data_IF_962059950272
#
_entry.id   IF_962059950272
#
_cell.length_a   1.000
_cell.length_b   1.000
_cell.length_c   1.000
_cell.angle_alpha   90.00
_cell.angle_beta   90.00
_cell.angle_gamma   90.00
#
_symmetry.space_group_name_H-M   'P 1'
#
loop_
_entity.id
_entity.type
_entity.pdbx_description
1 polymer ?
#
# COMPACT_ATOMS: atom_id res chain seq x y z
N UNK A 1 28.20 -8.42 -35.85
CA UNK A 1 26.64 -8.41 -35.79
C UNK A 1 25.94 -8.82 -34.41
N UNK A 2 25.68 -7.56 -33.70
CA UNK A 2 24.97 -7.48 -32.72
C UNK A 2 23.74 -7.87 -32.85
N UNK A 3 23.68 -9.05 -31.90
CA UNK A 3 22.28 -10.05 -31.70
C UNK A 3 21.78 -9.03 -30.32
N UNK A 4 21.28 -7.75 -30.84
CA UNK A 4 20.14 -7.32 -29.36
C UNK A 4 19.12 -8.40 -29.06
N UNK A 5 19.66 -8.57 -27.92
CA UNK A 5 18.75 -9.79 -27.22
C UNK A 5 17.14 -8.89 -26.67
N UNK A 6 16.07 -9.29 -27.37
CA UNK A 6 15.11 -8.64 -27.11
C UNK A 6 14.36 -9.87 -26.01
N UNK A 7 14.18 -8.78 -24.54
CA UNK A 7 13.68 -9.69 -23.81
C UNK A 7 12.37 -10.49 -23.99
N UNK A 8 12.37 -11.64 -23.50
CA UNK A 8 11.15 -11.70 -23.54
C UNK A 8 9.78 -11.43 -22.74
N UNK A 9 8.80 -10.38 -23.10
CA UNK A 9 7.66 -9.61 -22.16
C UNK A 9 7.49 -10.47 -21.37
N UNK A 10 6.96 -11.50 -21.50
CA UNK A 10 6.20 -12.71 -20.14
C UNK A 10 7.66 -13.13 -19.01
N UNK A 11 8.13 -13.13 -19.50
CA UNK A 11 9.39 -13.74 -18.26
C UNK A 11 10.30 -12.15 -17.66
N UNK A 12 9.66 -11.21 -18.07
CA UNK A 12 10.04 -9.78 -17.31
C UNK A 12 8.87 -9.54 -16.39
N UNK A 13 7.75 -10.15 -16.62
CA UNK A 13 6.24 -9.38 -15.93
C UNK A 13 6.27 -10.99 -14.99
N UNK A 14 6.97 -12.07 -15.31
CA UNK A 14 6.91 -12.83 -14.31
C UNK A 14 7.89 -13.04 -13.16
N UNK A 15 8.97 -12.26 -13.52
CA UNK A 15 10.08 -11.76 -12.48
C UNK A 15 9.25 -10.31 -11.71
N UNK A 16 9.09 -9.31 -12.25
CA UNK A 16 8.19 -9.02 -11.41
C UNK A 16 7.09 -9.30 -10.68
N UNK A 17 6.19 -10.16 -10.23
CA UNK A 17 5.10 -10.48 -10.29
C UNK A 17 6.03 -11.28 -8.57
N UNK A 18 7.01 -11.93 -9.18
CA UNK A 18 7.60 -12.51 -8.10
C UNK A 18 8.39 -11.87 -6.92
N UNK A 19 8.66 -11.10 -7.58
CA UNK A 19 9.25 -9.44 -6.74
C UNK A 19 8.35 -9.08 -5.42
N UNK A 20 6.79 -8.44 -6.27
CA UNK A 20 6.19 -8.17 -5.70
C UNK A 20 5.33 -9.27 -4.89
N UNK A 21 5.31 -10.52 -4.53
CA UNK A 21 4.75 -11.24 -4.31
C UNK A 21 5.85 -12.14 -2.80
N UNK A 22 7.14 -11.80 -2.64
CA UNK A 22 7.94 -11.61 -1.54
C UNK A 22 7.79 -10.30 -1.01
N UNK A 23 7.50 -9.23 -1.53
CA UNK A 23 7.68 -7.97 -0.48
C UNK A 23 6.06 -8.54 0.24
N UNK A 24 5.18 -8.50 -0.31
CA UNK A 24 3.78 -8.65 0.27
C UNK A 24 3.50 -9.84 1.28
N UNK A 25 4.45 -11.16 0.72
CA UNK A 25 4.45 -11.91 2.07
C UNK A 25 5.17 -11.94 2.92
N UNK A 26 6.36 -11.22 2.75
CA UNK A 26 7.49 -10.44 3.71
C UNK A 26 6.73 -9.60 4.71
N UNK A 27 6.16 -8.37 4.52
CA UNK A 27 5.10 -7.57 4.91
C UNK A 27 3.76 -8.03 5.29
N UNK A 28 3.27 -8.81 4.84
CA UNK A 28 1.97 -9.64 5.77
C UNK A 28 2.46 -10.34 7.10
N UNK A 29 3.54 -11.36 6.80
CA UNK A 29 4.48 -11.84 7.79
C UNK A 29 5.01 -11.10 8.90
N UNK A 30 5.56 -10.07 8.73
CA UNK A 30 6.59 -8.77 9.78
C UNK A 30 5.05 -8.62 10.64
N UNK A 31 3.76 -8.27 9.66
CA UNK A 31 3.00 -7.37 10.07
C UNK A 31 2.07 -8.55 11.49
N UNK A 32 2.02 -9.72 10.65
CA UNK A 32 1.41 -10.19 11.78
C UNK A 32 2.06 -10.86 13.20
N UNK A 33 3.33 -10.93 12.66
CA UNK A 33 4.27 -11.17 13.84
C UNK A 33 4.54 -10.14 14.81
N UNK A 34 3.83 -9.01 14.36
CA UNK A 34 4.09 -7.31 15.31
C UNK A 34 5.30 -7.29 15.11
N UNK A 35 6.50 -7.68 14.18
CA UNK A 35 8.14 -7.27 14.32
C UNK A 35 7.97 -5.70 13.58
N UNK A 36 8.43 -4.97 13.98
CA UNK A 36 8.80 -3.21 13.97
C UNK A 36 9.88 -3.70 12.91
N UNK A 37 11.06 -4.01 13.35
CA UNK A 37 12.32 -4.34 12.60
C UNK A 37 11.91 -4.92 11.52
N UNK A 38 11.43 -6.16 10.95
CA UNK A 38 11.40 -6.63 9.89
C UNK A 38 10.15 -6.05 8.95
N UNK A 39 9.36 -5.00 9.71
CA UNK A 39 8.61 -3.82 9.32
C UNK A 39 9.46 -2.80 8.18
N UNK A 40 10.49 -2.04 9.14
CA UNK A 40 11.17 -1.18 8.66
C UNK A 40 11.73 -1.74 7.28
N UNK A 41 12.31 -3.08 7.40
CA UNK A 41 13.63 -3.05 6.47
C UNK A 41 13.03 -2.92 5.30
N UNK A 42 11.58 -2.83 4.80
CA UNK A 42 10.32 -3.27 3.67
C UNK A 42 9.92 -1.68 3.45
N UNK A 43 10.82 -0.74 4.58
CA UNK A 43 10.20 1.07 4.22
C UNK A 43 11.90 1.27 3.42
N UNK A 44 11.75 2.42 2.62
CA UNK A 44 12.97 3.03 1.79
C UNK A 44 12.77 4.09 2.69
N UNK A 45 14.06 4.53 2.89
CA UNK A 45 14.72 5.54 4.03
C UNK A 45 13.98 6.72 3.26
N UNK A 46 14.10 6.84 1.76
CA UNK A 46 13.83 8.09 1.29
C UNK A 46 12.26 8.39 0.77
N UNK A 47 11.48 7.49 0.80
CA UNK A 47 10.23 7.05 0.49
C UNK A 47 9.09 7.18 1.75
N UNK A 48 9.28 6.76 3.11
CA UNK A 48 9.28 6.53 4.04
C UNK A 48 7.48 5.72 4.63
N UNK A 49 6.89 5.74 4.97
CA UNK A 49 5.55 5.44 5.12
C UNK A 49 4.69 6.11 5.49
N UNK A 50 3.96 5.80 4.85
CA UNK A 50 2.56 7.11 4.93
C UNK A 50 1.33 6.57 5.01
N UNK A 51 0.59 6.96 6.47
CA UNK A 51 -0.40 6.15 7.46
C UNK A 51 -1.96 6.77 6.90
N UNK A 52 -2.65 6.37 6.34
CA UNK A 52 -3.79 6.80 5.66
C UNK A 52 -5.03 6.19 7.15
N UNK A 53 -5.56 7.57 7.54
CA UNK A 53 -6.61 7.40 8.53
C UNK A 53 -8.21 7.87 8.66
N UNK A 54 -9.00 7.80 9.03
CA UNK A 54 -10.32 8.86 9.31
C UNK A 54 -10.62 9.28 10.42
N UNK A 55 -9.92 10.38 10.73
CA UNK A 55 -10.28 11.04 12.44
C UNK A 55 -11.68 11.56 12.50
N UNK A 56 -12.41 11.34 11.61
CA UNK A 56 -13.55 12.03 11.52
C UNK A 56 -14.24 11.74 10.51
N UNK A 57 -15.39 12.26 9.55
CA UNK A 57 -16.21 12.34 8.10
C UNK A 57 -15.19 12.12 7.19
N UNK A 58 -14.41 12.43 7.36
CA UNK A 58 -12.70 12.06 5.90
C UNK A 58 -11.86 11.92 6.39
N UNK A 59 -10.94 11.32 5.24
CA UNK A 59 -9.68 10.20 5.28
C UNK A 59 -8.39 11.91 5.49
N UNK A 60 -7.35 11.34 5.92
CA UNK A 60 -5.98 12.37 6.18
C UNK A 60 -4.95 11.02 6.19
N UNK A 61 -3.60 11.68 5.77
CA UNK A 61 -2.68 10.95 6.04
C UNK A 61 -1.25 11.74 6.68
N UNK A 62 -0.88 10.88 7.55
CA UNK A 62 0.57 11.30 7.99
C UNK A 62 1.45 10.49 7.62
N UNK A 63 2.93 10.95 7.07
CA UNK A 63 4.15 10.22 6.88
C UNK A 63 5.19 10.21 7.83
N UNK A 64 5.45 9.04 7.76
CA UNK A 64 6.70 8.57 9.26
C UNK A 64 8.16 8.09 8.16
N UNK A 65 8.97 8.23 8.93
CA UNK A 65 9.77 7.34 8.67
C UNK A 65 10.23 6.40 9.25
N UNK A 66 9.62 6.10 10.34
CA UNK A 66 10.27 4.73 10.79
C UNK A 66 8.88 3.53 11.83
N UNK A 67 8.46 3.02 11.52
CA UNK A 67 6.71 2.39 12.29
C UNK A 67 7.44 1.50 13.40
N UNK A 68 6.34 1.82 14.21
CA UNK A 68 6.63 1.44 15.58
C UNK A 68 4.76 0.71 15.95
N UNK A 69 5.20 -0.47 15.72
CA UNK A 69 3.63 -1.14 16.89
C UNK A 69 2.69 -0.25 17.55
N UNK A 70 4.06 0.03 18.68
CA UNK A 70 3.48 0.85 20.03
C UNK A 70 3.40 2.19 19.90
N UNK A 71 3.09 2.84 18.72
CA UNK A 71 3.03 4.19 18.34
C UNK A 71 2.00 4.08 17.51
N UNK A 72 1.03 3.99 17.91
CA UNK A 72 -0.43 4.22 16.42
C UNK A 72 -0.38 5.39 15.99
N UNK A 73 -0.61 5.61 14.41
CA UNK A 73 -1.47 6.55 13.98
C UNK A 73 -2.56 6.11 13.42
N UNK A 74 -3.57 6.50 13.89
CA UNK A 74 -3.60 7.78 14.79
C UNK A 74 -3.51 7.29 16.12
N UNK A 75 -2.98 7.79 17.30
CA UNK A 75 -2.37 7.20 18.63
C UNK A 75 -3.99 7.04 19.52
N UNK A 76 -4.69 6.98 19.03
CA UNK A 76 -6.21 6.73 19.78
C UNK A 76 -6.82 5.25 19.38
N UNK A 77 -6.30 4.60 18.28
CA UNK A 77 -6.02 3.36 17.32
C UNK A 77 -5.57 2.61 17.12
N UNK A 78 -4.78 1.63 17.98
CA UNK A 78 -4.33 0.50 17.91
C UNK A 78 -4.00 0.14 16.48
N UNK A 79 -2.87 -0.53 16.01
CA UNK A 79 -2.61 -1.14 15.25
C UNK A 79 -3.65 -2.31 15.40
N UNK A 80 -4.28 -3.15 14.70
CA UNK A 80 -5.35 -4.21 15.01
C UNK A 80 -4.40 -5.55 14.67
N UNK A 81 -4.65 -6.74 15.01
CA UNK A 81 -4.16 -7.66 14.45
C UNK A 81 -4.31 -8.33 13.31
N UNK A 82 -3.24 -8.32 12.29
CA UNK A 82 -3.84 -9.76 11.21
C UNK A 82 -3.52 -10.71 11.24
N UNK A 83 -4.49 -11.36 10.57
CA UNK A 83 -3.62 -12.88 10.14
C UNK A 83 -3.96 -13.53 8.57
N UNK A 84 -3.03 -14.45 8.33
CA UNK A 84 -3.29 -14.39 6.96
C UNK A 84 -2.92 -16.14 6.53
N UNK A 85 -4.11 -17.21 6.60
CA UNK A 85 -3.85 -18.31 6.11
C UNK A 85 -3.86 -18.21 4.79
N UNK A 86 -3.94 -16.95 3.70
CA UNK A 86 -4.10 -16.86 2.96
C UNK A 86 -3.04 -16.81 1.57
N UNK A 87 -2.85 -17.81 0.72
CA UNK A 87 -1.86 -17.04 -0.37
C UNK A 87 -2.12 -15.83 -0.79
N UNK A 88 -1.28 -14.94 -1.77
CA UNK A 88 -1.43 -14.65 -2.85
C UNK A 88 -2.26 -14.62 -3.94
N UNK A 89 -3.47 -13.67 -4.43
CA UNK A 89 -4.01 -14.12 -5.75
C UNK A 89 -3.89 -12.87 -6.52
N UNK A 90 -3.14 -12.71 -7.63
CA UNK A 90 -3.10 -11.33 -8.26
C UNK A 90 -4.35 -11.50 -9.28
N UNK A 91 -5.56 -10.64 -8.82
CA UNK A 91 -6.65 -10.69 -9.63
C UNK A 91 -7.17 -9.39 -9.20
N UNK A 92 -7.90 -8.68 -9.87
CA UNK A 92 -9.24 -7.59 -9.31
C UNK A 92 -9.36 -7.76 -7.75
N UNK A 93 -9.09 -6.22 -7.07
CA UNK A 93 -9.33 -6.40 -5.57
C UNK A 93 -10.37 -6.55 -5.30
N UNK A 94 -10.52 -6.91 -3.62
CA UNK A 94 -12.06 -7.43 -3.16
C UNK A 94 -12.70 -6.10 -2.96
N UNK A 95 -13.93 -5.77 -2.80
CA UNK A 95 -14.94 -5.17 -2.36
C UNK A 95 -15.70 -4.86 -0.99
N UNK A 96 -15.34 -4.34 -0.17
CA UNK A 96 -16.43 -3.71 1.17
C UNK A 96 -17.95 -3.32 0.73
N UNK A 97 -18.81 -4.49 0.92
CA UNK A 97 -19.87 -3.41 1.30
C UNK A 97 -20.60 -3.36 2.50
N UNK A 98 -20.62 -2.14 2.61
CA UNK A 98 -20.70 -1.38 3.77
C UNK A 98 -22.68 -1.53 4.08
N UNK A 99 -22.92 -1.64 3.14
CA UNK A 99 -24.54 -2.12 3.72
C UNK A 99 -24.82 -3.91 4.32
N UNK A 100 -24.08 -4.81 3.71
CA UNK A 100 -24.02 -6.01 4.26
C UNK A 100 -22.92 -6.22 5.45
N UNK A 101 -22.02 -5.37 5.47
CA UNK A 101 -20.77 -5.48 5.86
C UNK A 101 -19.98 -6.97 5.64
N UNK A 102 -19.55 -7.32 4.21
CA UNK A 102 -19.20 -8.07 3.63
C UNK A 102 -18.38 -7.88 2.74
N UNK A 103 -17.29 -8.67 2.76
CA UNK A 103 -16.43 -8.99 1.54
C UNK A 103 -16.69 -9.29 0.15
N UNK A 104 -16.97 -9.14 -1.20
CA UNK A 104 -17.44 -9.46 -2.12
C UNK A 104 -16.68 -11.14 -2.75
N UNK A 105 -15.36 -11.04 -2.06
CA UNK A 105 -14.12 -12.33 -1.80
C UNK A 105 -12.99 -12.12 -0.86
N UNK A 106 -12.90 -13.25 -0.09
CA UNK A 106 -12.00 -13.24 1.28
C UNK A 106 -10.89 -14.20 0.27
N UNK A 107 -9.44 -12.85 0.78
CA UNK A 107 -8.13 -13.61 0.90
C UNK A 107 -7.42 -12.50 0.85
N UNK A 108 -6.26 -12.64 0.27
CA UNK A 108 -4.90 -11.72 -0.06
C UNK A 108 -4.54 -11.42 -1.56
N UNK A 109 -4.63 -10.29 -1.60
CA UNK A 109 -4.99 -9.61 -3.52
C UNK A 109 -4.38 -8.57 -3.94
N UNK A 110 -3.68 -8.87 -4.83
CA UNK A 110 -2.93 -7.41 -5.71
C UNK A 110 -3.60 -7.33 -6.98
N UNK A 111 -3.77 -6.19 -7.50
CA UNK A 111 -4.24 -6.01 -8.68
C UNK A 111 -3.05 -5.19 -9.17
N UNK A 112 -2.31 -6.07 -10.37
CA UNK A 112 -1.90 -5.24 -11.22
C UNK A 112 -2.05 -4.53 -12.37
N UNK A 113 -3.33 -4.65 -12.39
CA UNK A 113 -3.29 -3.93 -13.71
C UNK A 113 -4.27 -2.39 -13.33
N UNK A 114 -4.51 -2.26 -12.14
CA UNK A 114 -4.84 -0.82 -11.57
C UNK A 114 -3.89 -0.29 -10.66
N UNK A 115 -3.66 0.83 -10.65
CA UNK A 115 -3.17 2.31 -10.21
C UNK A 115 -4.04 2.41 -8.66
N UNK A 116 -3.63 2.72 -7.23
CA UNK A 116 -4.06 3.10 -6.02
C UNK A 116 -4.22 4.89 -6.40
N UNK A 117 -5.29 5.45 -5.71
CA UNK A 117 -5.58 6.82 -6.06
C UNK A 117 -6.14 7.21 -4.55
N UNK A 118 -6.03 6.59 -3.73
CA UNK A 118 -6.45 7.54 -3.00
C UNK A 118 -5.69 8.44 -2.26
N UNK A 119 -4.24 8.37 -2.16
CA UNK A 119 -4.13 9.70 -1.59
C UNK A 119 -4.34 10.50 -2.35
N UNK A 120 -3.87 10.93 -3.66
CA UNK A 120 -4.71 11.77 -4.60
C UNK A 120 -5.81 12.16 -4.68
N UNK A 121 -7.03 11.15 -4.09
CA UNK A 121 -8.10 11.41 -3.87
C UNK A 121 -8.06 12.29 -2.54
N UNK A 122 -7.43 12.33 -1.23
CA UNK A 122 -7.28 13.04 -0.15
C UNK A 122 -6.77 14.31 -0.61
N UNK A 123 -5.93 13.88 -1.16
CA UNK A 123 -5.27 15.86 -1.78
C UNK A 123 -6.33 16.14 -2.01
N UNK A 124 -7.14 15.87 -3.18
CA UNK A 124 -7.61 16.63 -3.92
C UNK A 124 -9.31 16.92 -2.94
N UNK A 125 -9.50 16.29 -1.90
CA UNK A 125 -10.85 16.65 -1.06
C UNK A 125 -10.35 17.89 -0.59
N UNK A 126 -9.00 17.60 0.57
CA UNK A 126 -8.73 18.64 1.64
C UNK A 126 -8.33 19.95 0.61
N UNK A 127 -7.76 20.34 -0.31
CA UNK A 127 -7.86 21.40 -1.78
C UNK A 127 -9.11 21.99 -1.44
N UNK A 128 -10.02 21.40 -1.41
CA UNK A 128 -11.54 22.41 -1.54
C UNK A 128 -11.89 22.78 -0.56
N UNK A 129 -11.26 22.72 0.62
CA UNK A 129 -11.40 23.65 1.88
C UNK A 129 -10.01 23.94 2.55
N UNK A 130 -8.83 23.86 2.03
CA UNK A 130 -7.17 24.50 2.45
C UNK A 130 -6.74 24.40 1.30
N UNK A 131 -6.91 25.46 0.03
CA UNK A 131 -6.51 25.98 -1.40
C UNK A 131 -4.93 25.71 -1.39
N UNK A 132 -4.23 26.04 -0.18
CA UNK A 132 -2.50 26.22 -0.36
C UNK A 132 -2.25 25.02 0.52
N UNK A 133 -2.85 24.02 1.22
CA UNK A 133 -2.39 22.77 1.81
C UNK A 133 -1.34 22.26 1.49
N UNK A 134 -1.21 22.02 0.44
CA UNK A 134 0.07 21.70 -0.86
C UNK A 134 0.47 22.26 -1.32
N UNK A 135 1.82 21.71 -1.70
CA UNK A 135 2.47 22.30 -3.11
C UNK A 135 2.42 21.77 -4.30
N UNK A 136 2.33 22.47 -5.53
CA UNK A 136 2.25 21.53 -6.51
C UNK A 136 3.59 20.89 -7.04
N UNK A 137 4.39 20.97 -6.62
CA UNK A 137 5.80 19.85 -6.10
C UNK A 137 5.05 18.34 -5.64
N UNK A 138 4.62 18.33 -4.67
CA UNK A 138 4.39 17.60 -3.04
C UNK A 138 2.72 16.90 -4.13
N UNK A 139 1.99 17.63 -4.97
CA UNK A 139 1.00 16.88 -5.52
C UNK A 139 1.35 16.24 -6.67
N UNK A 140 2.26 16.80 -7.68
CA UNK A 140 3.12 15.89 -8.62
C UNK A 140 3.73 14.34 -8.31
N UNK A 141 4.51 14.52 -7.00
CA UNK A 141 5.09 13.35 -6.41
C UNK A 141 3.80 12.39 -6.31
N UNK A 142 3.12 12.73 -5.65
CA UNK A 142 1.96 11.56 -4.70
C UNK A 142 1.45 11.21 -6.54
N UNK A 143 1.06 11.61 -7.14
CA UNK A 143 0.53 11.45 -8.12
C UNK A 143 1.43 10.80 -9.13
N UNK A 144 2.55 10.63 -9.17
CA UNK A 144 3.54 10.11 -9.69
C UNK A 144 4.03 8.86 -9.34
N UNK A 145 3.92 9.00 -7.23
CA UNK A 145 4.24 7.58 -6.47
C UNK A 145 2.92 6.31 -7.03
N UNK A 146 2.03 7.01 -7.29
CA UNK A 146 0.70 5.93 -7.02
C UNK A 146 0.98 5.40 -8.31
N UNK A 147 1.42 6.03 -9.77
CA UNK A 147 1.52 5.60 -10.92
C UNK A 147 2.71 4.06 -11.22
N UNK A 148 3.50 4.16 -10.29
CA UNK A 148 4.21 3.32 -9.75
C UNK A 148 3.88 2.34 -8.64
N UNK A 149 2.62 2.36 -7.99
CA UNK A 149 2.73 1.74 -7.06
C UNK A 149 1.36 0.55 -7.13
N UNK A 150 1.65 -0.39 -6.57
CA UNK A 150 0.29 -1.36 -6.42
C UNK A 150 -0.54 -1.26 -5.08
N UNK A 151 -1.94 -1.28 -5.12
CA UNK A 151 -2.45 -1.67 -3.54
C UNK A 151 -3.25 -3.06 -3.45
N UNK A 152 -2.54 -3.37 -2.18
CA UNK A 152 -2.68 -5.08 -2.09
C UNK A 152 -4.09 -5.36 -0.69
N UNK A 153 -4.77 -6.08 -0.82
CA UNK A 153 -5.95 -6.18 0.53
C UNK A 153 -5.85 -7.63 0.74
N UNK A 154 -5.45 -7.99 2.29
CA UNK A 154 -6.07 -9.25 2.77
C UNK A 154 -7.32 -9.05 3.67
N UNK A 155 -8.37 -9.46 3.27
CA UNK A 155 -9.88 -9.46 3.75
C UNK A 155 -9.77 -9.80 5.17
N UNK A 156 -10.40 -9.80 5.78
CA UNK A 156 -10.48 -10.39 7.17
C UNK A 156 -11.68 -9.50 8.06
N UNK A 157 -12.03 -9.61 9.61
CA UNK A 157 -12.47 -8.66 10.67
C UNK A 157 -11.83 -7.36 10.49
N UNK A 158 -10.52 -8.13 10.55
CA UNK A 158 -9.24 -6.40 10.54
C UNK A 158 -8.38 -6.56 9.37
N UNK A 159 -8.82 -6.00 8.55
CA UNK A 159 -8.48 -6.30 6.84
C UNK A 159 -6.83 -5.38 7.21
N UNK A 160 -5.81 -5.88 6.22
CA UNK A 160 -5.30 -5.12 6.28
C UNK A 160 -4.79 -4.36 4.67
N UNK A 161 -5.06 -3.52 4.36
CA UNK A 161 -4.82 -2.57 3.17
C UNK A 161 -3.44 -1.69 3.00
N UNK A 162 -2.68 -2.12 2.24
CA UNK A 162 -1.31 -0.87 2.00
C UNK A 162 -0.90 -1.37 0.56
N UNK A 163 0.05 -0.18 0.38
CA UNK A 163 0.47 0.01 -1.33
C UNK A 163 2.16 -0.52 -0.68
N UNK A 164 2.21 -0.45 -2.27
CA UNK A 164 4.02 -1.08 -2.49
C UNK A 164 4.07 0.04 -3.85
N UNK A 165 5.40 -0.03 -3.98
CA UNK A 165 6.17 0.98 -4.70
C UNK A 165 7.53 0.81 -5.82
N UNK A 166 7.33 0.69 -6.49
CA UNK A 166 8.87 0.90 -7.19
C UNK A 166 9.56 1.83 -7.47
N UNK A 167 10.84 1.59 -6.87
CA UNK A 167 11.86 2.71 -6.55
C UNK A 167 13.01 2.19 -6.67
N UNK A 168 13.75 2.65 -8.07
CA UNK A 168 15.06 2.58 -8.36
C UNK A 168 15.09 0.95 -8.29
N UNK A 169 14.37 0.47 -9.19
CA UNK A 169 14.39 -0.90 -9.36
C UNK A 169 13.67 -2.25 -7.90
N UNK A 170 13.86 -1.39 -7.37
CA UNK A 170 13.32 -2.53 -5.91
C UNK A 170 11.84 -2.06 -5.76
N UNK A 171 10.97 -2.69 -4.98
CA UNK A 171 9.48 -2.90 -4.38
C UNK A 171 9.68 -2.54 -2.79
N UNK A 172 8.72 -1.63 -2.85
CA UNK A 172 8.78 -1.14 -1.01
C UNK A 172 7.51 -0.86 -0.63
N UNK A 173 7.25 -1.07 0.51
CA UNK A 173 6.21 -0.74 1.10
C UNK A 173 6.29 0.69 1.71
N UNK A 174 4.94 1.66 0.93
CA UNK A 174 5.01 3.21 1.26
C UNK A 174 3.65 3.39 1.66
N UNK A 175 3.04 2.69 1.82
CA UNK A 175 1.00 2.91 2.60
C UNK A 175 0.83 2.06 3.09
N UNK A 176 0.20 2.42 4.27
CA UNK A 176 -0.74 1.29 5.26
C UNK A 176 -1.81 2.32 5.36
N UNK A 177 -3.18 1.92 4.81
CA UNK A 177 -4.24 2.33 4.39
C UNK A 177 -5.37 1.97 5.78
N UNK A 178 -5.50 2.67 6.99
CA UNK A 178 -6.41 2.15 8.10
C UNK A 178 -7.83 2.85 8.07
N UNK A 179 -7.94 3.66 7.07
CA UNK A 179 -9.61 4.04 6.75
C UNK A 179 -10.46 3.22 6.12
#
# INVERSE_FOLDING_TARGET
>A
ENKDSVANPLRVDVIANNEVQHLIDSFVKAYEQRNDAAVNQLIHPDLGLTIIYRPGVADTFTKIETFDFKKPIPAYYAYPEAKSSYNLTFDKLPDYDCATEKWNKVGLYCDTTVRPVQLSQIVAFELEFEPHKYAKEQITEIQKSEKDSYRVILTGENPLVFHLQKYNDNWYVTVLDRA
#
